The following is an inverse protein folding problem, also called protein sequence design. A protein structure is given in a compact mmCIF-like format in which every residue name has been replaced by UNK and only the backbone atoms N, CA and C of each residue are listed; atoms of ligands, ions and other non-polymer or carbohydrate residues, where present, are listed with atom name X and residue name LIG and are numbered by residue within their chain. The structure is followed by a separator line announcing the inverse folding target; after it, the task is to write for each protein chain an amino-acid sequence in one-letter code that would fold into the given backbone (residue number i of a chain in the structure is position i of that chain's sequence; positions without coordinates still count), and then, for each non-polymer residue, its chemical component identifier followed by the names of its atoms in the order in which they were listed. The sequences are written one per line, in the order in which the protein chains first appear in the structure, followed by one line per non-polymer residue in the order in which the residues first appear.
data_IF_466586861244
#
_entry.id   IF_466586861244
#
_cell.length_a   1.000
_cell.length_b   1.000
_cell.length_c   1.000
_cell.angle_alpha   90.00
_cell.angle_beta   90.00
_cell.angle_gamma   90.00
#
_symmetry.space_group_name_H-M   'P 1'
#
loop_
_entity.id
_entity.type
_entity.pdbx_description
1 polymer ?
#
# COMPACT_ATOMS: atom_id res chain seq x y z
N UNK A 1 -31.60 13.65 -8.22
CA UNK A 1 -31.30 14.54 -7.28
C UNK A 1 -29.94 14.13 -6.78
N UNK A 2 -28.68 14.30 -6.82
CA UNK A 2 -27.69 14.08 -6.38
C UNK A 2 -27.44 14.38 -4.85
N UNK A 3 -27.77 14.45 -3.55
CA UNK A 3 -27.70 15.00 -2.54
C UNK A 3 -26.77 14.93 -1.71
N UNK A 4 -25.79 16.01 -1.47
CA UNK A 4 -25.03 16.15 -0.05
C UNK A 4 -23.51 17.14 -0.69
N UNK A 5 -23.73 18.12 -0.33
CA UNK A 5 -22.47 19.43 -0.43
C UNK A 5 -21.18 18.67 0.21
N UNK A 6 -20.97 17.53 1.00
CA UNK A 6 -19.75 17.09 1.27
C UNK A 6 -18.78 16.98 -0.07
N UNK A 7 -17.53 17.75 -0.10
CA UNK A 7 -17.09 17.18 -1.47
C UNK A 7 -16.14 16.27 -1.22
N UNK A 8 -15.77 15.27 0.25
CA UNK A 8 -15.33 14.26 0.17
C UNK A 8 -15.47 13.12 0.15
N UNK A 9 -14.87 12.08 -0.16
CA UNK A 9 -15.20 10.58 0.04
C UNK A 9 -15.74 10.14 1.31
N UNK A 10 -16.72 9.54 2.13
CA UNK A 10 -16.96 8.77 3.21
C UNK A 10 -15.72 7.91 3.66
N UNK A 11 -15.55 7.95 5.02
CA UNK A 11 -14.95 6.60 5.30
C UNK A 11 -15.62 5.21 5.00
N UNK A 12 -15.03 3.73 4.22
CA UNK A 12 -15.90 2.63 3.76
C UNK A 12 -15.06 1.48 4.17
N UNK A 13 -15.55 0.28 4.56
CA UNK A 13 -15.40 -0.63 4.93
C UNK A 13 -13.97 -1.02 6.16
N UNK A 14 -13.34 -1.55 6.43
CA UNK A 14 -12.38 -1.99 7.25
C UNK A 14 -12.97 -2.39 8.88
N UNK A 15 -13.95 -3.15 8.50
CA UNK A 15 -14.46 -3.49 9.82
C UNK A 15 -13.73 -4.71 10.69
N UNK A 16 -13.01 -5.56 9.25
CA UNK A 16 -12.38 -6.60 9.86
C UNK A 16 -11.20 -5.88 10.86
N UNK A 17 -10.71 -4.92 10.00
CA UNK A 17 -9.21 -3.91 10.38
C UNK A 17 -9.23 -3.48 11.46
N UNK A 18 -10.65 -3.41 11.87
CA UNK A 18 -11.25 -2.30 13.37
C UNK A 18 -11.30 -3.28 14.29
N UNK A 19 -12.20 -4.58 14.07
CA UNK A 19 -11.66 -5.57 14.89
C UNK A 19 -10.42 -5.67 15.53
N UNK A 20 -9.85 -6.07 14.38
CA UNK A 20 -8.43 -6.86 14.94
C UNK A 20 -7.75 -5.45 16.03
N UNK A 21 -7.62 -4.07 14.98
CA UNK A 21 -7.24 -2.92 16.40
C UNK A 21 -7.86 -3.03 17.29
N UNK A 22 -8.93 -2.82 18.01
CA UNK A 22 -9.45 -3.32 18.85
C UNK A 22 -9.20 -4.51 19.51
N UNK A 23 -8.75 -5.63 19.25
CA UNK A 23 -8.52 -6.36 19.94
C UNK A 23 -7.25 -6.20 20.55
N UNK A 24 -5.84 -5.66 19.58
CA UNK A 24 -5.05 -6.05 19.65
C UNK A 24 -4.95 -4.16 21.00
N UNK A 25 -5.58 -3.25 20.78
CA UNK A 25 -5.72 -2.05 22.04
C UNK A 25 -5.84 -2.68 23.19
N UNK A 26 -6.81 -3.48 23.00
CA UNK A 26 -7.37 -4.43 24.73
C UNK A 26 -5.69 -4.83 25.43
N UNK A 27 -5.83 -6.21 24.48
CA UNK A 27 -4.55 -6.97 24.68
C UNK A 27 -2.98 -6.01 25.21
N UNK A 28 -3.44 -4.78 24.20
CA UNK A 28 -1.78 -3.84 24.70
C UNK A 28 -2.39 -2.91 26.30
N UNK A 29 -3.17 -3.13 26.60
CA UNK A 29 -2.98 -2.94 28.03
C UNK A 29 -2.70 -3.55 29.36
N UNK A 30 -2.75 -5.11 28.72
CA UNK A 30 -2.00 -6.20 30.03
C UNK A 30 -0.45 -5.85 29.68
N UNK A 31 0.07 -6.24 28.37
CA UNK A 31 1.12 -6.74 27.79
C UNK A 31 1.59 -5.67 26.46
N UNK A 32 2.64 -5.43 26.45
CA UNK A 32 3.08 -4.50 24.80
C UNK A 32 2.71 -5.10 23.37
N UNK A 33 2.16 -4.83 22.47
CA UNK A 33 1.47 -5.34 21.33
C UNK A 33 2.61 -4.24 20.71
N UNK A 34 3.31 -5.33 19.64
CA UNK A 34 3.77 -4.68 18.15
C UNK A 34 3.18 -5.63 17.04
N UNK A 35 2.51 -4.36 16.58
CA UNK A 35 1.92 -4.52 15.33
C UNK A 35 2.08 -4.36 13.98
N UNK A 36 2.42 -4.67 12.68
CA UNK A 36 2.56 -4.10 11.65
C UNK A 36 1.64 -3.90 10.78
N UNK A 37 1.72 -3.02 10.21
CA UNK A 37 0.23 -2.58 9.31
C UNK A 37 0.63 -2.84 7.58
N UNK A 38 0.24 -3.18 7.34
CA UNK A 38 1.47 -3.80 5.47
C UNK A 38 0.06 -3.53 4.53
N UNK A 39 0.52 -3.58 3.17
CA UNK A 39 -0.36 -3.03 2.10
C UNK A 39 0.15 -2.22 1.26
N UNK A 40 0.00 -2.21 0.09
CA UNK A 40 0.13 -1.27 -1.04
C UNK A 40 0.25 -0.14 -1.05
N UNK A 41 0.91 0.90 -1.51
CA UNK A 41 0.67 2.68 -1.40
C UNK A 41 -0.75 2.56 -1.87
N UNK A 42 -1.02 3.97 -1.08
CA UNK A 42 -2.73 4.45 -1.29
C UNK A 42 -3.81 3.64 -0.96
N UNK A 43 -3.30 2.34 -0.08
CA UNK A 43 -4.52 1.45 0.09
C UNK A 43 -5.41 2.08 1.43
N UNK A 44 -4.71 3.48 2.18
CA UNK A 44 -5.41 4.25 3.17
C UNK A 44 -4.89 3.31 4.39
N UNK A 45 -3.64 2.90 4.76
CA UNK A 45 -2.56 2.50 6.06
C UNK A 45 -3.03 3.21 7.44
N UNK A 46 -2.90 4.70 6.62
CA UNK A 46 -2.71 5.78 7.58
C UNK A 46 -4.02 5.99 8.46
N UNK A 47 -4.90 6.17 7.14
CA UNK A 47 -6.66 6.73 6.97
C UNK A 47 -6.96 5.99 8.29
N UNK A 48 -7.14 4.44 7.86
CA UNK A 48 -7.63 3.59 8.88
C UNK A 48 -6.94 3.57 10.41
N UNK A 49 -5.64 3.47 10.46
CA UNK A 49 -5.11 3.45 11.81
C UNK A 49 -5.89 5.37 12.61
N UNK A 50 -5.49 5.89 11.91
CA UNK A 50 -6.09 7.39 12.50
C UNK A 50 -7.49 7.68 12.89
N UNK A 51 -8.92 6.89 12.06
CA UNK A 51 -10.10 6.54 11.97
C UNK A 51 -10.21 5.67 12.88
N UNK A 52 -9.54 4.92 13.10
CA UNK A 52 -9.80 4.35 14.30
C UNK A 52 -9.29 4.64 15.84
N UNK A 53 -8.48 5.27 15.78
CA UNK A 53 -7.69 6.50 17.26
C UNK A 53 -8.41 7.95 16.85
N UNK A 54 -9.24 8.17 16.60
CA UNK A 54 -10.27 9.33 15.86
C UNK A 54 -10.45 10.34 17.44
N UNK A 55 -10.94 9.50 18.64
CA UNK A 55 -11.17 10.12 19.55
C UNK A 55 -10.30 9.33 20.88
N UNK A 56 -9.34 9.19 20.52
CA UNK A 56 -8.44 8.56 21.67
C UNK A 56 -6.90 9.22 21.51
N UNK A 57 -6.17 9.50 22.48
CA UNK A 57 -4.97 9.94 22.43
C UNK A 57 -3.73 8.94 21.65
N UNK A 58 -3.69 9.06 20.38
CA UNK A 58 -2.30 8.31 19.64
C UNK A 58 -1.02 9.39 19.62
N UNK A 59 0.15 9.22 19.57
CA UNK A 59 1.59 9.43 19.45
C UNK A 59 1.48 9.16 17.78
N UNK A 60 1.77 10.03 16.67
CA UNK A 60 2.04 9.93 15.11
C UNK A 60 3.30 10.13 14.93
N UNK A 61 4.19 9.13 14.75
CA UNK A 61 5.41 9.51 14.20
C UNK A 61 5.27 9.29 12.60
N UNK A 62 5.41 10.26 11.56
CA UNK A 62 5.80 10.23 10.02
C UNK A 62 7.35 10.09 9.87
N UNK A 63 7.78 8.79 8.98
CA UNK A 63 9.20 8.89 9.38
C UNK A 63 9.33 9.77 7.61
N UNK A 64 9.62 11.01 7.54
CA UNK A 64 9.87 11.27 6.33
C UNK A 64 11.26 10.92 6.30
N UNK A 65 11.68 11.32 4.60
CA UNK A 65 13.23 11.40 4.26
C UNK A 65 13.89 13.00 4.83
N UNK A 66 14.15 12.70 6.36
CA UNK A 66 14.87 13.76 6.64
C UNK A 66 16.52 13.65 7.47
N UNK A 67 17.33 13.97 8.01
CA UNK A 67 17.80 13.78 9.28
C UNK A 67 17.51 13.34 10.31
N UNK A 68 17.90 12.89 11.37
CA UNK A 68 17.62 11.82 12.23
C UNK A 68 17.19 13.19 13.26
N UNK A 69 17.91 14.48 13.97
CA UNK A 69 17.84 14.81 14.36
C UNK A 69 16.67 15.85 13.70
N UNK A 70 16.39 16.71 13.09
CA UNK A 70 15.12 16.70 12.85
C UNK A 70 13.54 16.02 12.92
N UNK A 71 14.16 14.68 12.82
CA UNK A 71 12.69 13.98 12.68
C UNK A 71 12.36 13.57 14.45
N UNK A 72 13.31 13.68 15.29
CA UNK A 72 13.34 13.64 16.90
C UNK A 72 12.89 14.75 17.55
N UNK A 73 13.34 16.11 16.43
CA UNK A 73 12.52 17.47 17.29
C UNK A 73 11.00 17.21 16.98
N UNK A 74 10.71 16.72 15.94
CA UNK A 74 9.36 16.84 15.18
C UNK A 74 8.43 15.32 16.67
N UNK A 75 8.99 14.12 16.89
CA UNK A 75 8.51 13.61 17.51
C UNK A 75 8.36 13.97 19.25
N UNK A 76 9.70 14.47 19.35
CA UNK A 76 9.42 15.35 20.55
C UNK A 76 8.28 16.47 20.83
N UNK A 77 7.69 17.17 20.18
CA UNK A 77 6.87 18.16 19.83
C UNK A 77 5.08 17.62 19.77
N UNK A 78 5.29 16.23 19.36
CA UNK A 78 3.85 15.43 19.67
C UNK A 78 4.24 14.55 20.51
N UNK A 79 5.07 14.35 21.59
CA UNK A 79 4.67 13.91 22.80
C UNK A 79 4.81 14.95 23.44
N UNK A 80 5.37 16.18 23.71
CA UNK A 80 4.75 17.13 24.29
C UNK A 80 3.24 17.47 24.79
N UNK A 81 2.63 17.68 23.33
CA UNK A 81 1.50 18.40 23.04
C UNK A 81 0.42 16.88 23.19
N UNK A 82 0.36 15.78 23.16
CA UNK A 82 -0.59 14.67 22.51
C UNK A 82 0.02 13.93 24.39
N UNK A 83 0.56 14.04 25.01
CA UNK A 83 0.55 13.56 26.35
C UNK A 83 0.72 14.47 27.36
N UNK A 84 0.91 15.49 27.01
CA UNK A 84 0.60 17.00 28.15
C UNK A 84 1.81 16.71 28.98
N UNK A 85 3.08 16.89 28.43
CA UNK A 85 4.23 16.67 28.81
C UNK A 85 5.92 18.06 28.80
N UNK A 86 4.94 19.00 28.85
CA UNK A 86 5.27 20.51 28.38
C UNK A 86 6.73 20.71 28.37
N UNK A 87 7.33 20.22 30.02
CA UNK A 87 8.75 19.70 30.42
C UNK A 87 9.38 19.22 29.84
N UNK A 88 9.22 18.47 28.98
CA UNK A 88 9.85 17.64 28.46
C UNK A 88 11.48 18.27 27.64
N UNK A 89 12.65 18.46 27.88
CA UNK A 89 14.04 18.79 27.46
C UNK A 89 14.08 17.63 26.61
N UNK A 90 13.68 17.69 25.18
CA UNK A 90 13.97 16.56 24.21
C UNK A 90 15.26 17.03 23.54
N UNK A 91 15.76 18.35 23.60
CA UNK A 91 16.51 18.82 22.41
C UNK A 91 18.09 17.90 22.36
N UNK A 92 18.41 17.53 21.10
CA UNK A 92 19.38 16.42 20.81
C UNK A 92 18.88 15.04 21.54
N UNK A 93 18.12 14.60 21.37
CA UNK A 93 17.68 13.48 21.63
C UNK A 93 17.35 12.67 20.21
N UNK A 94 18.75 11.87 20.57
CA UNK A 94 18.23 9.83 19.37
C UNK A 94 17.16 9.64 19.40
N UNK A 95 16.44 9.10 18.23
CA UNK A 95 15.26 8.14 17.85
C UNK A 95 15.24 7.26 18.96
N UNK A 96 16.40 6.44 19.40
CA UNK A 96 16.51 5.77 20.25
C UNK A 96 16.25 6.14 22.12
N UNK A 97 16.84 7.49 22.08
CA UNK A 97 16.19 7.75 23.34
C UNK A 97 14.65 7.80 23.64
N UNK A 98 14.42 8.69 22.13
CA UNK A 98 12.63 8.72 22.72
C UNK A 98 11.87 7.46 22.52
N UNK A 99 12.52 6.91 21.75
CA UNK A 99 11.96 5.13 21.82
C UNK A 99 11.82 4.51 23.18
N UNK A 100 13.43 4.58 23.87
CA UNK A 100 13.16 4.46 25.43
C UNK A 100 12.31 5.15 26.47
N UNK A 101 12.11 6.30 26.40
CA UNK A 101 11.36 7.51 27.33
C UNK A 101 9.96 7.31 27.15
N UNK A 102 9.84 6.43 25.65
CA UNK A 102 8.19 6.41 25.41
C UNK A 102 7.49 4.36 25.88
N UNK A 103 8.87 3.80 26.03
CA UNK A 103 9.03 2.43 27.32
C UNK A 103 9.06 3.01 28.36
N UNK A 104 9.52 3.46 28.42
CA UNK A 104 9.53 3.98 30.13
C UNK A 104 8.23 4.36 31.27
N UNK A 105 7.76 5.47 30.13
CA UNK A 105 6.27 5.89 30.23
C UNK A 105 5.16 4.56 30.29
N UNK A 106 5.22 3.75 29.41
CA UNK A 106 4.29 2.86 29.23
C UNK A 106 4.32 1.42 30.48
N UNK A 107 5.15 1.66 31.21
CA UNK A 107 5.42 0.76 32.62
C UNK A 107 4.00 1.69 33.63
N UNK A 108 3.45 2.70 33.39
CA UNK A 108 2.68 3.44 34.36
C UNK A 108 1.62 3.34 33.75
N UNK A 109 1.18 3.47 32.35
CA UNK A 109 0.32 4.49 31.74
C UNK A 109 0.11 3.35 30.69
N UNK A 110 -0.87 3.15 30.07
CA UNK A 110 -1.08 2.83 28.62
C UNK A 110 -0.80 3.80 27.39
N UNK A 111 -0.23 3.68 26.45
CA UNK A 111 0.26 4.60 24.73
C UNK A 111 0.17 3.73 24.08
N UNK A 112 -0.24 4.20 23.08
CA UNK A 112 -0.14 4.13 21.57
C UNK A 112 0.52 4.66 20.88
N UNK A 113 1.21 4.27 19.90
CA UNK A 113 2.46 4.95 19.52
C UNK A 113 2.42 4.12 17.86
N UNK A 114 1.93 4.94 17.20
CA UNK A 114 2.10 5.24 15.65
C UNK A 114 3.44 5.53 14.98
N UNK A 115 4.08 4.90 14.19
CA UNK A 115 5.33 5.18 13.27
C UNK A 115 4.73 4.55 11.85
N UNK A 116 4.53 5.68 11.38
CA UNK A 116 4.47 5.40 9.71
C UNK A 116 5.53 5.77 8.92
N UNK A 117 5.54 5.13 7.84
CA UNK A 117 6.64 4.92 6.32
C UNK A 117 7.91 4.18 7.55
N UNK A 118 7.64 3.56 8.42
CA UNK A 118 8.46 2.70 8.91
C UNK A 118 9.38 2.12 8.60
N UNK A 119 9.61 2.00 7.19
CA UNK A 119 10.85 1.01 6.60
C UNK A 119 11.90 2.60 6.03
N UNK A 120 11.44 3.69 5.95
CA UNK A 120 12.43 4.94 6.06
C UNK A 120 13.69 5.03 6.49
N UNK A 121 13.28 4.78 7.96
CA UNK A 121 14.30 4.68 9.04
C UNK A 121 15.84 3.85 8.32
N UNK A 122 15.49 2.98 7.23
CA UNK A 122 16.53 1.69 6.84
C UNK A 122 17.34 2.89 5.90
N UNK A 123 16.36 4.16 5.54
CA UNK A 123 17.55 5.24 5.10
C UNK A 123 17.79 6.27 5.86
N UNK A 124 17.34 7.03 6.67
CA UNK A 124 18.00 7.85 7.73
C UNK A 124 19.09 7.15 9.12
N UNK A 125 18.62 6.16 9.22
CA UNK A 125 19.68 5.63 10.03
C UNK A 125 19.00 4.00 10.40
N UNK A 126 19.68 3.07 9.55
CA UNK A 126 19.35 1.67 10.01
C UNK A 126 19.86 1.10 10.99
N UNK A 127 20.72 1.40 12.06
CA UNK A 127 20.76 1.38 13.39
C UNK A 127 19.63 1.36 14.40
N UNK A 128 19.00 2.11 13.97
CA UNK A 128 17.26 2.47 14.66
C UNK A 128 16.82 1.03 15.33
N UNK A 129 16.73 0.12 14.31
CA UNK A 129 15.97 -1.04 14.13
C UNK A 129 17.04 -2.10 15.43
N UNK A 130 17.92 -1.95 15.49
CA UNK A 130 18.74 -2.50 16.54
C UNK A 130 18.62 -2.03 17.71
N UNK A 131 18.52 -0.65 18.02
CA UNK A 131 18.54 -0.16 19.04
C UNK A 131 17.07 -0.19 19.41
N UNK A 132 16.03 -0.55 18.46
CA UNK A 132 14.65 -0.61 18.79
C UNK A 132 14.19 -1.86 19.54
N UNK A 133 15.07 -2.95 19.06
CA UNK A 133 15.25 -4.85 19.39
C UNK A 133 15.71 -4.64 20.81
N UNK A 134 16.68 -4.02 21.47
CA UNK A 134 17.40 -3.53 22.81
C UNK A 134 16.35 -3.50 23.54
N UNK A 135 15.96 -2.12 23.51
CA UNK A 135 14.86 -1.14 24.07
C UNK A 135 13.59 -2.31 24.11
N UNK A 136 13.00 -2.77 23.33
CA UNK A 136 11.45 -3.62 23.44
C UNK A 136 11.74 -5.15 23.93
N UNK A 137 12.69 -5.90 23.55
CA UNK A 137 13.47 -7.03 24.42
C UNK A 137 13.35 -6.49 26.05
N UNK A 138 14.02 -5.17 26.56
CA UNK A 138 13.78 -4.89 27.98
C UNK A 138 12.58 -4.62 28.64
N UNK A 139 11.46 -3.68 27.82
CA UNK A 139 10.80 -3.72 28.25
C UNK A 139 9.25 -3.93 27.93
N UNK A 140 9.09 -5.23 27.00
CA UNK A 140 7.65 -5.36 26.35
C UNK A 140 6.75 -6.26 27.36
N UNK A 141 7.44 -6.72 28.28
CA UNK A 141 7.15 -7.89 29.20
C UNK A 141 6.54 -7.53 30.19
N UNK A 142 6.60 -5.98 30.65
CA UNK A 142 5.99 -4.84 31.67
C UNK A 142 5.44 -3.81 31.42
N UNK A 143 5.46 -3.23 30.09
CA UNK A 143 5.15 -2.22 29.04
C UNK A 143 4.12 -2.57 28.86
N UNK A 144 2.67 -1.54 28.97
CA UNK A 144 1.78 -1.07 28.02
C UNK A 144 1.57 -0.33 27.22
N UNK A 145 2.08 -1.17 26.05
CA UNK A 145 1.97 -0.08 24.41
C UNK A 145 1.38 -0.60 23.73
N UNK A 146 0.41 -0.21 22.51
CA UNK A 146 0.14 -0.71 21.56
C UNK A 146 1.23 0.10 20.05
N UNK A 147 2.20 -0.40 19.96
CA UNK A 147 3.31 -0.05 18.85
C UNK A 147 2.85 -0.53 17.41
N UNK A 148 2.01 0.16 16.64
CA UNK A 148 1.75 -0.36 15.57
C UNK A 148 2.54 0.53 14.52
N UNK A 149 3.45 0.04 13.53
CA UNK A 149 3.97 0.37 12.57
C UNK A 149 3.74 0.33 11.22
N UNK A 150 3.53 1.16 10.01
CA UNK A 150 2.87 0.99 8.87
C UNK A 150 4.14 1.26 8.03
N UNK A 151 3.80 0.85 6.85
CA UNK A 151 4.67 0.84 5.37
C UNK A 151 4.62 0.46 4.48
N UNK A 152 5.15 1.20 3.66
CA UNK A 152 4.41 0.59 1.89
C UNK A 152 5.34 0.51 0.88
N UNK A 153 6.45 0.26 1.19
CA UNK A 153 7.49 -0.55 0.23
C UNK A 153 7.45 -2.19 0.83
N UNK A 154 6.91 -2.63 -0.02
CA UNK A 154 6.77 -4.31 0.63
C UNK A 154 7.96 -5.09 0.47
N UNK A 155 8.88 -4.89 -0.02
CA UNK A 155 10.44 -5.50 0.01
C UNK A 155 11.47 -4.87 0.82
N UNK A 156 11.59 -3.42 1.63
CA UNK A 156 11.65 -3.33 2.72
C UNK A 156 10.97 -3.94 3.98
N UNK A 157 9.86 -3.47 3.94
CA UNK A 157 8.92 -4.59 5.35
C UNK A 157 9.45 -5.81 5.78
N UNK A 158 9.24 -6.50 4.86
CA UNK A 158 9.90 -7.46 4.47
C UNK A 158 10.72 -8.43 5.22
N UNK A 159 12.25 -7.60 4.51
CA UNK A 159 13.59 -7.40 5.06
C UNK A 159 13.18 -7.06 6.32
N UNK A 160 12.83 -6.39 6.60
CA UNK A 160 13.01 -5.80 8.02
C UNK A 160 12.64 -6.81 9.41
N UNK A 161 11.06 -7.24 8.91
CA UNK A 161 10.38 -8.04 9.76
C UNK A 161 10.29 -9.84 9.15
N UNK A 162 10.98 -10.14 7.87
CA UNK A 162 10.32 -11.59 7.92
C UNK A 162 11.85 -12.33 7.40
N UNK A 163 13.16 -11.72 7.23
CA UNK A 163 14.85 -11.71 6.98
C UNK A 163 15.30 -12.18 9.06
N UNK A 164 15.37 -13.39 8.71
CA UNK A 164 16.11 -13.77 10.68
C UNK A 164 17.46 -13.04 10.59
N UNK A 165 18.21 -12.52 9.59
CA UNK A 165 19.30 -11.36 10.29
C UNK A 165 19.09 -10.20 10.79
N UNK A 166 17.45 -9.77 10.59
CA UNK A 166 17.79 -8.46 11.04
C UNK A 166 16.90 -8.40 12.37
N UNK A 167 17.20 -7.46 13.10
CA UNK A 167 17.19 -6.74 14.38
C UNK A 167 15.35 -7.54 15.19
N UNK A 168 14.83 -6.83 14.50
CA UNK A 168 13.11 -6.84 14.73
C UNK A 168 12.49 -8.29 14.38
N UNK A 169 13.08 -9.11 13.31
CA UNK A 169 12.77 -10.66 12.76
C UNK A 169 11.74 -11.11 14.33
N UNK A 170 10.77 -11.44 14.14
CA UNK A 170 10.25 -12.12 14.89
C UNK A 170 9.59 -11.57 16.52
N UNK A 171 9.66 -9.82 16.31
CA UNK A 171 9.30 -9.15 17.30
C UNK A 171 8.01 -8.58 17.52
N UNK A 172 7.33 -8.61 16.04
CA UNK A 172 5.91 -8.63 16.21
C UNK A 172 4.88 -9.21 16.93
N UNK A 173 3.53 -9.07 17.39
CA UNK A 173 2.45 -9.75 18.37
C UNK A 173 1.63 -9.91 17.03
N UNK A 174 1.71 -8.68 16.37
CA UNK A 174 0.28 -8.87 15.17
C UNK A 174 0.51 -8.18 13.76
N UNK A 175 -0.40 -8.56 13.09
CA UNK A 175 -0.07 -8.23 11.19
C UNK A 175 -1.47 -8.15 10.82
N UNK A 176 -1.21 -6.55 10.47
CA UNK A 176 -2.95 -6.50 9.71
C UNK A 176 -2.65 -6.14 8.38
N UNK A 177 -2.99 -6.71 7.17
CA UNK A 177 -2.39 -6.52 6.13
C UNK A 177 -4.02 -6.09 5.37
N UNK A 178 -3.42 -4.30 5.00
CA UNK A 178 -4.86 -4.25 4.67
C UNK A 178 -4.83 -4.14 2.90
N UNK A 179 -6.25 -4.47 2.60
CA UNK A 179 -6.33 -4.96 1.00
C UNK A 179 -6.95 -4.05 0.15
N UNK A 180 -7.43 -3.80 -0.98
CA UNK A 180 -7.99 -3.09 -2.03
C UNK A 180 -9.82 -3.67 -1.23
N UNK A 181 -10.45 -2.26 -1.65
CA UNK A 181 -11.72 -2.41 -1.47
C UNK A 181 -12.69 -3.82 -2.55
N UNK A 182 -12.91 -4.64 -1.84
CA UNK A 182 -13.96 -5.80 -2.72
C UNK A 182 -14.62 -4.78 -3.76
N UNK A 183 -15.43 -6.07 -4.64
CA UNK A 183 -16.24 -4.82 -5.67
C UNK A 183 -17.81 -4.89 -5.32
N UNK A 184 -18.18 -5.49 -3.71
CA UNK A 184 -19.30 -5.92 -3.14
C UNK A 184 -19.08 -3.92 -2.74
N UNK A 185 -17.78 -3.41 -1.68
CA UNK A 185 -17.80 -2.36 -1.67
C UNK A 185 -17.98 -1.19 -2.30
N UNK A 186 -17.09 -1.58 -3.76
CA UNK A 186 -17.83 -0.87 -4.44
C UNK A 186 -18.80 -0.56 -5.53
N UNK A 187 -19.30 -1.43 -5.28
CA UNK A 187 -20.75 -0.98 -5.26
C UNK A 187 -21.57 -0.48 -4.60
N UNK A 188 -21.14 -1.04 -2.65
CA UNK A 188 -22.13 0.36 -2.36
C UNK A 188 -21.75 1.99 -2.48
N UNK A 189 -20.35 1.82 -2.65
CA UNK A 189 -19.99 3.54 -2.93
C UNK A 189 -20.35 3.89 -4.11
N UNK A 190 -20.62 2.99 -5.08
CA UNK A 190 -21.74 4.14 -5.63
C UNK A 190 -23.15 3.84 -6.12
N UNK A 191 -23.65 3.14 -5.01
CA UNK A 191 -25.27 3.33 -4.93
C UNK A 191 -24.89 4.11 -3.32
N UNK A 192 -24.09 4.74 -2.69
CA UNK A 192 -24.53 6.09 -1.63
C UNK A 192 -24.08 7.63 -3.12
N UNK A 193 -23.30 7.47 -3.49
CA UNK A 193 -22.80 8.43 -4.60
C UNK A 193 -23.76 8.45 -5.83
N UNK A 194 -24.30 7.73 -6.75
CA UNK A 194 -25.05 7.31 -8.18
C UNK A 194 -25.84 6.39 -7.83
N UNK A 195 -26.71 6.02 -7.01
CA UNK A 195 -27.82 5.31 -7.36
C UNK A 195 -28.35 4.32 -8.75
N UNK A 196 -28.21 5.15 -9.47
CA UNK A 196 -28.79 5.09 -10.44
C UNK A 196 -27.65 4.47 -11.94
N UNK A 197 -26.28 4.40 -11.11
CA UNK A 197 -24.99 3.81 -11.80
C UNK A 197 -25.59 2.14 -12.18
N UNK A 198 -25.14 1.90 -13.59
CA UNK A 198 -24.90 0.26 -14.51
C UNK A 198 -23.72 -0.52 -13.96
N UNK A 199 -24.14 -1.36 -14.32
CA UNK A 199 -23.42 -2.84 -13.84
C UNK A 199 -22.19 -2.64 -14.18
N UNK A 200 -21.54 -1.67 -15.74
CA UNK A 200 -21.03 -0.91 -16.79
C UNK A 200 -19.80 -0.43 -15.97
N UNK A 201 -20.41 0.53 -15.34
CA UNK A 201 -20.00 1.42 -13.97
C UNK A 201 -18.51 1.06 -13.41
N UNK A 202 -19.95 -0.08 -12.49
CA UNK A 202 -19.00 -0.48 -11.32
C UNK A 202 -17.71 -1.16 -11.91
N UNK A 203 -17.88 -2.02 -12.85
CA UNK A 203 -16.56 -2.98 -13.91
C UNK A 203 -15.63 -1.69 -14.42
N UNK A 204 -16.29 -0.48 -14.36
CA UNK A 204 -15.03 0.15 -14.91
C UNK A 204 -14.37 0.87 -13.45
N UNK A 205 -15.12 1.07 -12.72
CA UNK A 205 -14.73 1.56 -11.63
C UNK A 205 -13.26 0.64 -10.82
N UNK A 206 -13.86 -0.68 -11.31
CA UNK A 206 -13.25 -2.05 -10.75
C UNK A 206 -11.81 -1.94 -11.05
N UNK A 207 -12.16 -1.94 -12.76
CA UNK A 207 -11.47 -2.13 -14.31
C UNK A 207 -9.80 -1.15 -13.76
N UNK A 208 -10.68 0.61 -13.26
CA UNK A 208 -9.60 1.31 -13.34
C UNK A 208 -8.81 1.80 -11.99
N UNK A 209 -9.45 1.35 -10.95
CA UNK A 209 -8.84 1.40 -9.58
C UNK A 209 -8.29 0.52 -8.87
N UNK A 210 -8.77 -1.10 -9.39
CA UNK A 210 -8.45 -2.24 -8.61
C UNK A 210 -8.67 -2.00 -7.17
N UNK A 211 -9.86 -1.40 -7.03
CA UNK A 211 -10.56 -1.10 -5.84
C UNK A 211 -9.29 -0.18 -4.46
N UNK A 212 -8.62 0.30 -5.13
CA UNK A 212 -7.41 1.49 -4.09
C UNK A 212 -8.30 2.54 -3.78
N UNK A 213 -8.18 2.30 -2.14
CA UNK A 213 -9.41 3.79 -2.09
C UNK A 213 -9.18 5.19 -2.40
N UNK A 214 -7.47 5.47 -2.53
CA UNK A 214 -7.36 6.60 -3.58
C UNK A 214 -7.78 6.86 -4.50
N UNK A 215 -7.92 6.23 -5.32
CA UNK A 215 -8.20 6.11 -7.46
C UNK A 215 -9.63 6.25 -6.94
N UNK A 216 -10.23 5.46 -6.04
CA UNK A 216 -11.77 5.62 -6.07
C UNK A 216 -12.08 6.65 -5.26
N UNK A 217 -11.76 7.50 -4.01
CA UNK A 217 -11.65 8.80 -3.64
C UNK A 217 -11.65 9.74 -4.95
N UNK A 218 -10.62 9.76 -5.65
CA UNK A 218 -10.47 10.83 -7.06
C UNK A 218 -11.82 10.61 -7.73
N UNK A 219 -12.35 9.86 -8.06
CA UNK A 219 -13.79 9.38 -9.20
C UNK A 219 -15.02 10.47 -8.23
N UNK A 220 -15.08 9.66 -7.21
CA UNK A 220 -16.03 10.07 -6.59
C UNK A 220 -16.35 11.42 -6.18
N UNK A 221 -15.02 12.25 -5.43
CA UNK A 221 -14.85 13.76 -5.72
C UNK A 221 -15.13 14.04 -6.74
N UNK A 222 -14.26 14.09 -8.04
CA UNK A 222 -14.65 14.62 -9.09
C UNK A 222 -15.84 13.95 -9.50
N UNK A 223 -17.07 13.31 -9.40
CA UNK A 223 -18.48 13.28 -9.42
C UNK A 223 -18.57 12.38 -11.11
N UNK A 224 -17.38 11.45 -11.13
CA UNK A 224 -16.88 10.53 -12.28
C UNK A 224 -17.42 9.75 -12.18
N UNK A 225 -18.55 8.96 -12.18
CA UNK A 225 -19.36 7.99 -11.78
C UNK A 225 -19.87 6.75 -13.23
N UNK A 226 -19.44 7.42 -14.33
CA UNK A 226 -20.06 6.58 -15.88
C UNK A 226 -18.83 6.01 -16.32
N UNK A 227 -18.81 4.94 -17.02
CA UNK A 227 -17.43 4.06 -17.41
C UNK A 227 -16.42 5.24 -18.51
N UNK A 228 -17.51 6.14 -18.86
CA UNK A 228 -17.03 7.09 -19.92
C UNK A 228 -16.56 8.42 -18.95
N UNK A 229 -16.70 8.38 -18.20
CA UNK A 229 -16.70 10.13 -17.65
C UNK A 229 -15.75 9.36 -16.72
N UNK A 230 -15.69 8.21 -16.25
CA UNK A 230 -13.87 7.56 -15.58
C UNK A 230 -12.82 7.63 -16.55
N UNK A 231 -13.26 6.61 -17.69
CA UNK A 231 -12.33 7.03 -19.28
C UNK A 231 -11.85 8.62 -19.26
N UNK A 232 -12.48 9.47 -19.17
CA UNK A 232 -12.26 10.49 -19.80
C UNK A 232 -11.64 11.03 -18.89
N UNK A 233 -11.50 11.07 -17.52
CA UNK A 233 -10.62 11.53 -16.31
C UNK A 233 -9.71 11.00 -16.28
N UNK A 234 -9.69 9.64 -16.50
CA UNK A 234 -8.36 9.02 -16.42
C UNK A 234 -7.01 9.28 -17.69
N UNK A 235 -7.42 9.49 -18.74
CA UNK A 235 -6.88 10.13 -19.80
C UNK A 235 -6.77 11.37 -20.18
N UNK A 236 -7.24 12.18 -19.45
CA UNK A 236 -7.51 13.73 -19.72
C UNK A 236 -5.74 14.16 -19.23
N UNK A 237 -5.21 15.19 -20.11
CA UNK A 237 -3.98 16.26 -19.83
C UNK A 237 -3.90 16.34 -18.59
N UNK A 238 -2.48 15.55 -18.02
CA UNK A 238 -2.01 15.68 -16.61
C UNK A 238 -2.78 15.22 -15.72
N UNK A 239 -3.61 13.96 -16.27
CA UNK A 239 -4.51 13.27 -15.39
C UNK A 239 -3.31 11.92 -14.40
N UNK A 240 -3.81 12.39 -12.70
CA UNK A 240 -2.93 11.49 -11.93
C UNK A 240 -2.77 10.21 -12.23
N UNK A 241 -3.39 9.39 -12.87
CA UNK A 241 -3.18 8.07 -13.33
C UNK A 241 -2.09 7.98 -14.03
N UNK A 242 -1.75 8.47 -14.98
CA UNK A 242 -0.65 8.51 -16.13
C UNK A 242 0.70 8.04 -16.10
N UNK A 243 0.74 8.86 -14.79
CA UNK A 243 2.28 8.48 -13.96
C UNK A 243 2.36 7.59 -12.88
N UNK A 244 1.41 7.21 -12.62
CA UNK A 244 1.34 6.36 -11.08
C UNK A 244 1.56 4.89 -10.92
N UNK A 245 1.33 4.14 -12.34
CA UNK A 245 1.98 2.79 -12.42
C UNK A 245 3.34 2.74 -12.13
N UNK A 246 4.08 4.07 -13.18
CA UNK A 246 5.52 4.09 -12.57
C UNK A 246 6.04 4.49 -11.30
N UNK A 247 5.51 5.86 -10.84
CA UNK A 247 5.66 5.97 -9.27
C UNK A 247 5.26 5.09 -8.48
N UNK A 248 4.37 4.27 -8.26
CA UNK A 248 4.39 3.45 -7.39
C UNK A 248 5.01 1.96 -7.61
N UNK A 249 5.87 1.74 -8.44
CA UNK A 249 6.88 0.61 -8.83
C UNK A 249 8.36 0.99 -8.64
N UNK A 250 8.73 2.00 -8.70
CA UNK A 250 10.02 2.48 -9.31
C UNK A 250 10.81 2.14 -7.95
N UNK A 251 10.19 2.89 -6.70
CA UNK A 251 10.86 2.83 -5.30
C UNK A 251 11.08 1.01 -4.82
N UNK A 252 10.14 0.14 -5.31
CA UNK A 252 10.03 -1.40 -5.37
C UNK A 252 11.25 -1.90 -6.16
N UNK A 253 11.46 -1.41 -7.40
CA UNK A 253 12.11 -2.19 -8.17
C UNK A 253 14.00 -1.51 -8.47
N UNK A 254 13.82 -0.70 -7.49
CA UNK A 254 15.57 -0.12 -7.51
C UNK A 254 16.05 0.28 -9.75
N UNK A 255 17.01 0.18 -9.48
CA UNK A 255 17.63 0.04 -11.05
C UNK A 255 17.64 -0.76 -12.08
N UNK A 256 16.58 -2.26 -11.92
CA UNK A 256 16.27 -3.23 -12.96
C UNK A 256 14.96 -2.86 -13.22
N UNK A 257 14.34 -2.19 -12.78
CA UNK A 257 12.98 -1.75 -13.26
C UNK A 257 12.48 -2.04 -14.72
N UNK A 258 13.28 -1.92 -15.39
CA UNK A 258 12.81 -1.86 -16.88
C UNK A 258 12.55 -3.25 -17.14
N UNK A 259 13.85 -3.89 -16.97
CA UNK A 259 13.20 -5.52 -17.14
C UNK A 259 12.15 -5.88 -16.39
N UNK A 260 11.36 -5.16 -15.66
CA UNK A 260 10.53 -6.01 -14.46
C UNK A 260 8.91 -5.67 -15.44
N UNK A 261 9.60 -4.01 -15.52
CA UNK A 261 8.17 -3.27 -16.31
C UNK A 261 8.27 -3.93 -17.70
N UNK A 262 9.03 -4.54 -18.75
CA UNK A 262 8.65 -5.29 -19.50
C UNK A 262 8.26 -6.75 -19.39
N UNK A 263 8.69 -7.31 -18.25
CA UNK A 263 7.72 -8.58 -18.23
C UNK A 263 5.85 -8.14 -17.65
N UNK A 264 6.18 -7.19 -16.81
CA UNK A 264 4.61 -6.92 -16.26
C UNK A 264 4.02 -6.43 -17.31
N UNK A 265 4.30 -5.95 -18.99
CA UNK A 265 3.93 -4.93 -19.79
C UNK A 265 3.50 -6.17 -20.63
N UNK A 266 4.32 -7.45 -20.47
CA UNK A 266 3.74 -8.65 -21.62
C UNK A 266 2.61 -9.48 -21.33
N UNK A 267 2.43 -9.87 -19.51
CA UNK A 267 1.82 -10.46 -18.88
C UNK A 267 0.24 -9.62 -18.78
N UNK A 268 0.40 -8.56 -19.02
CA UNK A 268 -0.57 -7.14 -18.95
C UNK A 268 -1.58 -7.91 -20.56
N UNK A 269 -0.43 -7.73 -21.41
CA UNK A 269 -0.58 -8.29 -23.26
C UNK A 269 -1.26 -9.81 -23.35
N UNK A 270 -1.54 -11.11 -22.20
CA UNK A 270 -1.68 -11.92 -22.28
C UNK A 270 -0.76 -12.91 -22.71
N UNK A 271 0.77 -12.89 -22.97
CA UNK A 271 1.67 -13.04 -22.96
C UNK A 271 2.36 -13.80 -21.57
N UNK A 272 1.70 -14.87 -21.07
CA UNK A 272 2.02 -15.02 -19.34
C UNK A 272 2.79 -16.82 -19.11
N UNK A 273 3.22 -17.63 -20.29
CA UNK A 273 4.07 -18.45 -19.79
C UNK A 273 5.52 -17.72 -20.00
N UNK A 274 6.24 -18.65 -19.15
CA UNK A 274 7.95 -18.39 -19.30
C UNK A 274 8.39 -18.42 -20.44
N UNK A 275 7.92 -19.26 -21.26
CA UNK A 275 8.50 -19.88 -22.82
C UNK A 275 8.04 -18.44 -23.55
N UNK A 276 7.21 -18.24 -23.28
CA UNK A 276 6.70 -16.88 -24.54
C UNK A 276 7.26 -15.83 -24.19
N UNK A 277 7.49 -14.89 -22.70
CA UNK A 277 8.40 -14.08 -22.14
C UNK A 277 9.94 -14.10 -22.54
N UNK A 278 10.52 -15.49 -22.53
CA UNK A 278 12.17 -15.77 -22.94
C UNK A 278 11.76 -15.26 -23.99
N UNK A 279 11.09 -15.58 -25.14
CA UNK A 279 11.26 -15.54 -26.58
C UNK A 279 10.93 -14.25 -26.83
N UNK A 280 10.43 -13.43 -26.20
CA UNK A 280 10.26 -12.33 -27.10
C UNK A 280 11.08 -11.12 -26.30
N UNK A 281 11.32 -11.38 -25.09
CA UNK A 281 12.63 -10.45 -24.26
C UNK A 281 13.63 -10.63 -24.81
N UNK A 282 14.10 -12.00 -25.49
CA UNK A 282 15.51 -12.29 -25.85
C UNK A 282 16.59 -12.58 -24.38
N UNK A 283 15.79 -12.97 -23.11
CA UNK A 283 16.18 -13.31 -21.95
C UNK A 283 16.11 -14.95 -21.64
N UNK A 284 17.67 -15.52 -21.57
CA UNK A 284 17.45 -16.83 -21.20
C UNK A 284 17.00 -17.09 -20.17
N UNK A 285 17.21 -16.27 -18.83
CA UNK A 285 17.08 -16.87 -17.59
C UNK A 285 16.09 -15.81 -16.90
N UNK A 286 14.67 -15.63 -17.10
CA UNK A 286 13.81 -15.15 -16.38
C UNK A 286 13.47 -15.67 -15.22
N UNK A 287 13.82 -17.14 -14.78
CA UNK A 287 13.03 -17.50 -13.61
C UNK A 287 13.25 -16.37 -12.28
N UNK A 288 14.65 -15.89 -12.07
CA UNK A 288 14.62 -14.96 -10.84
C UNK A 288 13.92 -13.62 -11.01
N UNK A 289 13.38 -12.85 -11.62
CA UNK A 289 12.61 -12.11 -12.17
C UNK A 289 11.34 -12.28 -11.55
N UNK A 290 10.87 -13.74 -12.45
CA UNK A 290 9.30 -13.93 -12.23
C UNK A 290 9.20 -14.71 -10.34
N UNK A 291 10.17 -15.21 -9.88
CA UNK A 291 10.11 -15.71 -8.42
C UNK A 291 10.42 -14.41 -7.52
N UNK A 292 10.88 -13.24 -7.66
CA UNK A 292 11.09 -11.82 -7.52
C UNK A 292 9.74 -11.35 -7.60
N UNK A 293 9.20 -10.92 -8.32
CA UNK A 293 7.63 -10.90 -8.78
C UNK A 293 6.38 -11.51 -8.38
N UNK A 294 6.46 -12.63 -8.21
CA UNK A 294 5.52 -14.05 -6.98
C UNK A 294 5.45 -13.19 -5.70
N UNK A 295 7.20 -13.64 -4.97
CA UNK A 295 7.42 -13.94 -3.71
C UNK A 295 7.84 -12.57 -2.95
N UNK A 296 8.40 -11.68 -3.92
CA UNK A 296 8.91 -10.11 -2.83
C UNK A 296 7.73 -8.82 -3.08
N UNK A 297 7.42 -8.88 -4.61
CA UNK A 297 6.65 -7.89 -5.23
C UNK A 297 5.60 -8.45 -4.99
N UNK A 298 4.92 -9.67 -4.79
CA UNK A 298 3.77 -9.89 -4.55
C UNK A 298 2.78 -9.45 -5.83
N UNK A 299 3.05 -9.14 -7.39
CA UNK A 299 2.78 -8.21 -8.37
C UNK A 299 1.81 -8.76 -9.07
N UNK A 300 2.23 -10.88 -8.94
CA UNK A 300 2.00 -11.71 -9.78
C UNK A 300 1.77 -13.06 -9.28
N UNK A 301 0.99 -14.10 -10.09
CA UNK A 301 0.55 -15.08 -9.06
C UNK A 301 1.00 -16.61 -10.48
N UNK A 302 1.18 -17.37 -9.98
CA UNK A 302 1.10 -18.85 -10.87
C UNK A 302 0.03 -19.24 -10.94
N UNK A 303 -0.67 -19.41 -12.24
CA UNK A 303 -1.73 -20.44 -12.09
C UNK A 303 -0.85 -21.65 -12.65
N UNK A 304 -1.93 -22.85 -11.94
CA UNK A 304 -1.05 -24.14 -12.93
C UNK A 304 -3.09 -24.81 -13.03
N UNK A 305 -3.20 -25.55 -13.82
CA UNK A 305 -3.81 -26.46 -13.99
C UNK A 305 -4.26 -27.82 -12.76
N UNK A 306 -5.28 -27.77 -12.10
CA UNK A 306 -5.57 -28.53 -10.92
C UNK A 306 -4.87 -30.06 -11.05
N UNK A 307 -4.96 -30.37 -12.11
CA UNK A 307 -4.69 -32.18 -12.40
C UNK A 307 -3.45 -31.98 -13.14
N UNK A 308 -2.69 -31.34 -12.97
CA UNK A 308 -1.38 -31.33 -13.89
C UNK A 308 -0.43 -31.23 -12.32
N UNK A 309 0.75 -32.77 -12.60
CA UNK A 309 2.27 -32.76 -11.54
C UNK A 309 2.75 -31.64 -11.18
N UNK A 310 3.35 -31.42 -10.49
CA UNK A 310 4.12 -30.18 -10.06
C UNK A 310 5.75 -30.26 -10.97
N UNK A 311 5.72 -29.37 -11.79
CA UNK A 311 6.76 -29.62 -12.92
C UNK A 311 6.47 -29.64 -13.86
N UNK A 312 5.46 -29.36 -14.09
CA UNK A 312 5.32 -29.03 -15.93
C UNK A 312 5.39 -27.26 -16.20
N UNK A 313 5.71 -27.57 -17.48
CA UNK A 313 6.07 -26.33 -18.36
C UNK A 313 4.60 -25.11 -18.40
N UNK A 314 3.23 -26.16 -18.08
CA UNK A 314 2.13 -24.72 -18.13
C UNK A 314 1.74 -23.94 -17.02
N UNK A 315 2.71 -23.12 -16.61
CA UNK A 315 2.42 -22.39 -15.43
C UNK A 315 2.55 -21.11 -16.21
N UNK A 316 0.91 -20.31 -15.73
CA UNK A 316 0.64 -18.91 -16.15
C UNK A 316 0.59 -18.13 -15.44
N UNK A 317 1.20 -16.85 -15.68
CA UNK A 317 1.38 -15.83 -14.54
C UNK A 317 0.38 -14.57 -15.16
N UNK A 318 0.03 -14.32 -13.68
CA UNK A 318 -1.30 -13.31 -13.61
C UNK A 318 -0.94 -12.33 -12.68
N UNK A 319 -1.08 -10.85 -13.32
CA UNK A 319 -1.26 -10.04 -12.40
C UNK A 319 -2.66 -9.88 -11.56
N UNK A 320 -1.95 -9.50 -10.15
CA UNK A 320 -3.11 -9.50 -8.61
C UNK A 320 -3.36 -8.50 -8.99
N UNK A 321 -3.30 -7.28 -9.50
CA UNK A 321 -3.48 -5.58 -9.42
C UNK A 321 -4.20 -5.90 -11.01
N UNK A 322 -5.66 -5.16 -10.80
CA UNK A 322 -6.38 -4.42 -11.56
C UNK A 322 -5.76 -3.34 -12.26
N UNK A 323 -5.69 -2.36 -11.23
CA UNK A 323 -4.83 -1.13 -12.16
C UNK A 323 -3.93 -1.35 -12.57
N UNK A 324 -3.08 -2.10 -11.84
CA UNK A 324 -1.56 -2.23 -12.81
C UNK A 324 -1.57 -2.56 -13.66
N UNK A 325 -3.04 -3.82 -13.79
CA UNK A 325 -2.73 -4.63 -15.71
C UNK A 325 -3.75 -3.73 -16.29
N UNK A 326 -4.43 -2.76 -15.90
CA UNK A 326 -5.29 -1.48 -17.02
C UNK A 326 -3.94 -1.05 -17.12
N UNK A 327 -3.15 -0.21 -16.38
CA UNK A 327 -1.87 0.49 -15.94
C UNK A 327 -1.07 0.47 -17.56
N UNK A 328 -0.35 -1.17 -17.18
CA UNK A 328 0.50 -1.64 -18.58
C UNK A 328 0.20 -2.33 -19.94
N UNK A 329 -1.28 -2.33 -19.48
CA UNK A 329 -1.80 -3.06 -20.91
C UNK A 329 -1.92 -1.55 -21.74
N UNK A 330 -2.43 -0.84 -21.19
CA UNK A 330 -2.96 0.33 -21.91
C UNK A 330 -1.65 1.72 -21.74
N UNK A 331 -1.56 2.14 -21.06
CA UNK A 331 -0.61 3.82 -20.28
C UNK A 331 0.64 3.52 -20.82
N UNK A 332 1.56 2.37 -20.01
CA UNK A 332 2.51 2.45 -20.09
C UNK A 332 3.30 1.70 -21.83
N UNK A 333 2.77 0.85 -22.23
CA UNK A 333 2.60 0.08 -23.83
C UNK A 333 2.53 1.29 -24.85
N UNK A 334 1.78 2.84 -24.25
CA UNK A 334 1.65 3.57 -25.20
C UNK A 334 2.18 4.98 -24.93
N UNK A 335 3.07 4.85 -23.91
CA UNK A 335 3.60 6.59 -23.40
C UNK A 335 4.03 7.00 -24.77
N UNK A 336 4.52 6.85 -25.59
CA UNK A 336 5.18 7.54 -26.50
C UNK A 336 3.61 8.29 -27.34
N UNK A 337 2.59 7.71 -27.20
CA UNK A 337 1.50 8.21 -27.87
C UNK A 337 1.10 9.26 -26.68
N UNK A 338 1.13 8.80 -25.67
CA UNK A 338 1.15 10.21 -24.30
C UNK A 338 2.02 10.68 -24.37
N UNK A 339 3.31 11.48 -24.54
CA UNK A 339 4.59 12.00 -24.68
C UNK A 339 4.37 12.83 -25.71
N UNK A 340 3.55 12.40 -26.71
CA UNK A 340 2.68 13.42 -27.77
C UNK A 340 1.70 13.98 -28.01
N UNK A 341 1.18 13.74 -26.33
CA UNK A 341 -0.24 14.95 -26.35
C UNK A 341 -1.41 13.65 -27.15
N UNK A 342 -1.14 12.99 -27.80
CA UNK A 342 -2.21 11.76 -28.61
C UNK A 342 -3.31 11.22 -27.11
N UNK A 343 -3.86 11.59 -25.92
CA UNK A 343 -4.38 10.91 -25.10
C UNK A 343 -6.27 10.41 -25.78
N UNK A 344 -6.15 11.48 -26.45
CA UNK A 344 -7.73 11.48 -27.23
C UNK A 344 -7.26 10.25 -28.20
N UNK A 345 -6.53 9.88 -29.10
CA UNK A 345 -6.18 8.66 -29.63
C UNK A 345 -6.18 7.64 -28.64
N UNK A 346 -5.57 7.38 -27.72
CA UNK A 346 -5.57 6.39 -26.61
C UNK A 346 -6.74 5.68 -25.91
N UNK A 347 -7.21 7.07 -25.84
CA UNK A 347 -8.48 6.96 -25.02
C UNK A 347 -9.57 6.45 -25.94
N UNK A 348 -9.50 6.48 -27.37
CA UNK A 348 -10.36 5.86 -28.73
C UNK A 348 -10.03 4.18 -28.12
N UNK A 349 -8.38 4.49 -28.89
CA UNK A 349 -8.20 2.77 -28.36
C UNK A 349 -8.51 2.12 -27.00
N UNK A 350 -8.62 2.60 -26.11
CA UNK A 350 -9.38 1.90 -24.52
C UNK A 350 -10.40 1.73 -25.06
N UNK A 351 -11.65 2.64 -25.09
CA UNK A 351 -13.12 2.48 -25.55
C UNK A 351 -12.92 1.39 -26.64
N UNK A 352 -12.56 1.36 -27.51
CA UNK A 352 -12.71 0.22 -28.37
C UNK A 352 -12.31 -1.41 -27.50
N UNK A 353 -11.18 -1.34 -26.81
CA UNK A 353 -11.04 -2.91 -26.35
C UNK A 353 -11.54 -3.53 -25.29
N UNK A 354 -11.80 -2.20 -23.87
CA UNK A 354 -12.25 -2.16 -23.07
C UNK A 354 -13.24 -3.27 -22.32
N UNK A 355 -14.22 -3.67 -23.51
CA UNK A 355 -15.45 -4.50 -23.27
C UNK A 355 -14.23 -5.90 -23.10
N UNK A 356 -13.90 -6.31 -24.23
CA UNK A 356 -12.59 -6.86 -23.69
C UNK A 356 -11.77 -7.42 -22.96
N UNK A 357 -10.82 -6.44 -22.67
CA UNK A 357 -10.52 -5.90 -20.81
C UNK A 357 -11.28 -6.41 -19.52
N UNK A 358 -12.89 -6.28 -19.94
CA UNK A 358 -13.51 -5.76 -18.90
C UNK A 358 -13.82 -7.81 -18.81
N UNK A 359 -13.87 -8.72 -19.64
CA UNK A 359 -14.31 -9.81 -19.77
C UNK A 359 -13.61 -10.72 -19.42
N UNK A 360 -12.47 -10.34 -19.14
CA UNK A 360 -11.11 -11.12 -18.63
C UNK A 360 -10.32 -10.78 -17.29
N UNK A 361 -11.70 -9.81 -16.48
CA UNK A 361 -11.32 -9.18 -15.39
C UNK A 361 -11.85 -10.27 -14.04
#
# INVERSE_FOLDING_TARGET
MCYDNSADMKFFDRITEFEKLGDIDEASREVAQFTIVTGRRRIGKTEMVRKFYENRTMLYFFVARKAEADLCDIFIDEIRTKLNIPMLDGKGMSFAAIFKFIMELSLTRHIVLFIDEFQDFYRVNPSIYSDMQNIWDSYKDNAHINLIVAGSVNTLMNKIFKDKKQPLFGRQTGTINVRPFKPSVLKEILSEYCPAHKKSDLLALYTLTGGVPKYVELFVDKRKFTAKKMLDMFFEQDSYFLPEGKNMLIDEFGKDYGVYFSILTLIAQGKNTRSELEKVLNIKELSGYLKNLCEEYGLISKMQPIYEKSGNKNVHYMMKDQFLRFWFRFVYKYTHIIEAGGNDKLRAIVERDFSTVCGKS
#
